data_IF_976451275319
#
_entry.id   IF_976451275319
#
_cell.length_a   1.000
_cell.length_b   1.000
_cell.length_c   1.000
_cell.angle_alpha   90.00
_cell.angle_beta   90.00
_cell.angle_gamma   90.00
#
_symmetry.space_group_name_H-M   'P 1'
#
loop_
_entity.id
_entity.type
_entity.pdbx_description
1 polymer ?
#
# COMPACT_ATOMS: atom_id res chain seq x y z
N UNK A 1 -39.37 18.98 32.63
CA UNK A 1 -39.20 19.64 33.44
C UNK A 1 -38.27 18.17 34.59
N UNK A 2 -37.37 18.96 34.80
CA UNK A 2 -36.29 18.42 35.55
C UNK A 2 -35.80 17.09 35.46
N UNK A 3 -34.44 16.64 35.92
CA UNK A 3 -33.14 17.09 36.04
C UNK A 3 -32.17 15.60 36.15
N UNK A 4 -30.88 15.91 35.28
CA UNK A 4 -29.22 15.46 35.87
C UNK A 4 -28.85 14.61 35.59
N UNK A 5 -28.02 14.31 35.02
CA UNK A 5 -26.07 13.47 35.38
C UNK A 5 -25.89 13.66 34.04
N UNK A 6 -25.12 14.19 33.55
CA UNK A 6 -23.49 14.95 34.26
C UNK A 6 -22.89 14.04 34.62
N UNK A 7 -21.47 13.74 33.72
CA UNK A 7 -20.40 13.49 33.53
C UNK A 7 -19.62 13.14 32.43
N UNK A 8 -19.30 13.78 31.55
CA UNK A 8 -18.42 13.77 30.25
C UNK A 8 -17.81 15.55 30.31
N UNK A 9 -16.24 16.14 29.68
CA UNK A 9 -15.88 17.12 29.56
C UNK A 9 -16.18 17.07 28.07
N UNK A 10 -17.70 17.63 27.47
CA UNK A 10 -17.52 18.37 26.26
C UNK A 10 -16.42 19.10 26.09
N UNK A 11 -15.48 19.10 25.51
CA UNK A 11 -14.46 19.46 24.86
C UNK A 11 -15.38 20.93 23.97
N UNK A 12 -15.87 21.97 24.10
CA UNK A 12 -16.15 23.60 23.69
C UNK A 12 -14.93 24.16 23.40
N UNK A 13 -14.09 24.18 22.43
CA UNK A 13 -13.14 24.69 21.81
C UNK A 13 -14.19 26.05 20.44
N UNK A 14 -14.19 27.25 21.47
CA UNK A 14 -14.63 28.38 21.23
C UNK A 14 -13.63 29.64 20.41
N UNK A 15 -13.73 29.10 18.87
CA UNK A 15 -12.60 30.57 18.26
C UNK A 15 -13.36 31.48 18.17
N UNK A 16 -13.27 32.29 19.04
CA UNK A 16 -13.69 34.16 19.11
C UNK A 16 -12.76 34.97 18.14
N UNK A 17 -13.58 35.38 16.61
CA UNK A 17 -13.17 36.01 15.62
C UNK A 17 -13.58 36.26 14.48
N UNK A 18 -15.06 36.60 14.43
CA UNK A 18 -15.86 36.42 12.68
C UNK A 18 -15.13 37.43 12.11
N UNK A 19 -16.24 37.43 10.54
CA UNK A 19 -17.10 36.53 10.24
C UNK A 19 -17.15 35.34 9.10
N UNK A 20 -17.84 34.27 9.16
CA UNK A 20 -18.29 33.59 8.26
C UNK A 20 -16.52 32.66 7.53
N UNK A 21 -17.04 31.13 8.10
CA UNK A 21 -17.57 30.03 8.13
C UNK A 21 -17.15 29.68 9.60
N UNK A 22 -18.14 28.84 10.18
CA UNK A 22 -18.43 28.19 11.13
C UNK A 22 -18.45 26.83 11.02
N UNK A 23 -16.94 26.20 11.00
CA UNK A 23 -16.63 24.77 10.80
C UNK A 23 -17.10 24.20 11.98
N UNK A 24 -18.07 23.20 12.49
CA UNK A 24 -18.65 22.34 13.26
C UNK A 24 -17.62 21.66 13.60
N UNK A 25 -16.66 21.34 14.24
CA UNK A 25 -15.93 19.86 14.87
C UNK A 25 -16.96 19.42 15.72
N UNK A 26 -17.30 18.32 15.35
CA UNK A 26 -18.36 17.08 16.08
C UNK A 26 -17.01 16.18 16.49
N UNK A 27 -16.82 16.62 17.53
CA UNK A 27 -15.94 15.18 18.24
C UNK A 27 -16.95 14.85 19.46
N UNK A 28 -17.52 14.19 18.76
CA UNK A 28 -18.42 12.68 19.77
C UNK A 28 -17.99 11.64 19.16
N UNK A 29 -18.33 10.73 20.74
CA UNK A 29 -17.97 9.53 20.74
C UNK A 29 -18.60 8.92 19.62
N UNK A 30 -17.31 7.99 18.94
CA UNK A 30 -17.77 6.87 17.94
C UNK A 30 -17.70 7.99 16.25
N UNK A 31 -16.71 8.44 15.81
CA UNK A 31 -16.20 9.36 14.59
C UNK A 31 -15.10 9.46 14.17
N UNK A 32 -15.01 8.86 12.98
CA UNK A 32 -13.74 9.20 12.05
C UNK A 32 -13.73 10.93 11.69
N UNK A 33 -12.42 10.91 12.16
CA UNK A 33 -11.70 12.67 11.80
C UNK A 33 -10.36 12.30 11.46
N UNK A 34 -10.46 12.80 10.22
CA UNK A 34 -9.41 13.16 9.34
C UNK A 34 -8.64 14.27 9.60
N UNK A 35 -7.20 14.42 9.93
CA UNK A 35 -6.30 15.73 10.09
C UNK A 35 -5.05 15.34 8.96
N UNK A 36 -5.02 16.62 8.20
CA UNK A 36 -4.07 16.55 6.67
C UNK A 36 -3.28 17.80 7.35
N UNK A 37 -1.67 17.25 7.18
CA UNK A 37 -1.00 18.39 7.62
C UNK A 37 -0.86 19.78 6.41
N UNK A 38 -0.13 21.08 6.65
CA UNK A 38 -0.32 22.17 5.63
C UNK A 38 1.33 22.88 5.91
N UNK A 39 1.93 23.01 5.01
CA UNK A 39 3.14 23.86 5.12
C UNK A 39 2.99 24.95 3.97
N UNK A 40 3.80 26.64 3.81
CA UNK A 40 4.78 27.00 2.35
C UNK A 40 6.28 27.41 2.64
N UNK A 41 6.48 27.41 2.12
CA UNK A 41 7.84 27.68 1.63
C UNK A 41 8.49 29.08 1.03
N UNK A 42 9.86 29.78 0.64
CA UNK A 42 10.82 28.88 0.97
C UNK A 42 12.41 29.88 1.51
N UNK A 43 13.46 29.54 2.28
CA UNK A 43 14.90 29.70 2.13
C UNK A 43 15.51 28.68 3.07
N UNK A 44 17.01 28.77 2.38
CA UNK A 44 17.57 27.57 2.57
C UNK A 44 18.45 27.46 4.39
N UNK A 45 18.54 25.93 4.15
CA UNK A 45 19.91 25.80 5.45
C UNK A 45 19.58 25.56 7.07
N UNK A 46 20.38 24.55 7.45
CA UNK A 46 21.40 23.36 7.20
C UNK A 46 20.42 21.90 7.72
N UNK A 47 21.89 20.99 7.05
CA UNK A 47 21.92 19.75 7.49
C UNK A 47 21.72 19.65 8.65
N UNK A 48 20.38 18.19 8.52
CA UNK A 48 19.83 17.73 9.76
C UNK A 48 19.02 16.67 9.05
N UNK A 49 18.91 15.57 8.56
CA UNK A 49 18.25 14.61 7.28
C UNK A 49 17.06 13.86 8.43
N UNK A 50 15.88 14.35 8.46
CA UNK A 50 14.93 13.08 8.84
C UNK A 50 15.17 11.79 7.82
N UNK A 51 14.90 10.74 8.48
CA UNK A 51 15.68 9.49 7.94
C UNK A 51 13.86 9.37 7.33
N UNK A 52 12.59 10.21 6.88
CA UNK A 52 12.03 9.76 6.39
C UNK A 52 11.90 10.13 4.50
N UNK A 53 12.23 11.21 3.83
CA UNK A 53 12.62 11.62 2.67
C UNK A 53 13.59 10.95 2.20
N UNK A 54 14.45 10.15 2.60
CA UNK A 54 15.50 9.42 1.53
C UNK A 54 15.01 7.84 1.36
N UNK A 55 14.05 7.42 1.87
CA UNK A 55 13.72 5.86 1.91
C UNK A 55 12.37 5.80 0.27
N UNK A 56 11.91 6.89 0.03
CA UNK A 56 10.62 7.05 -0.90
C UNK A 56 11.42 7.35 -2.11
N UNK A 57 13.18 6.89 -2.41
CA UNK A 57 13.59 6.86 -3.66
C UNK A 57 13.22 6.34 -5.24
N UNK A 58 12.57 5.17 -4.97
CA UNK A 58 11.42 4.14 -5.43
C UNK A 58 10.08 4.40 -5.79
N UNK A 59 9.35 5.43 -4.75
CA UNK A 59 8.12 5.80 -5.27
C UNK A 59 7.76 7.00 -4.68
N UNK A 60 7.04 7.67 -5.33
CA UNK A 60 6.85 8.57 -5.82
C UNK A 60 6.51 9.81 -4.61
N UNK A 61 7.53 10.48 -3.81
CA UNK A 61 6.62 11.86 -2.99
C UNK A 61 5.24 12.48 -3.77
N UNK A 62 4.39 12.46 -2.75
CA UNK A 62 3.38 13.33 -3.05
C UNK A 62 3.58 14.81 -3.14
N UNK A 63 3.51 15.42 -4.14
CA UNK A 63 3.46 17.12 -3.57
C UNK A 63 2.15 17.70 -3.13
N UNK A 64 2.49 18.44 -2.55
CA UNK A 64 1.70 19.50 -2.15
C UNK A 64 0.92 20.11 -2.63
N UNK A 65 1.12 20.34 -4.18
CA UNK A 65 -0.89 20.50 -4.64
C UNK A 65 -1.13 18.54 -5.03
N UNK A 66 -1.15 17.56 -5.25
CA UNK A 66 -1.68 16.44 -5.18
C UNK A 66 -2.39 15.88 -3.27
N UNK A 67 -1.77 16.50 -2.65
CA UNK A 67 -2.18 16.47 -1.19
C UNK A 67 -3.53 17.83 -0.91
N UNK A 68 -3.38 18.16 -1.75
CA UNK A 68 -4.75 19.61 -1.29
C UNK A 68 -5.65 18.97 -2.43
N UNK A 69 -5.48 18.05 -3.54
CA UNK A 69 -6.29 17.65 -4.57
C UNK A 69 -6.87 16.60 -3.99
N UNK A 70 -6.60 15.44 -3.49
CA UNK A 70 -6.43 14.47 -3.05
C UNK A 70 -7.53 15.28 -1.63
N UNK A 71 -6.88 15.84 -0.68
CA UNK A 71 -7.93 16.16 0.54
C UNK A 71 -9.08 16.65 -0.44
N UNK A 72 -9.35 17.36 -1.08
CA UNK A 72 -10.58 18.13 -1.95
C UNK A 72 -11.71 16.92 -2.45
N UNK A 73 -10.84 15.91 -3.47
CA UNK A 73 -11.26 15.35 -3.94
C UNK A 73 -11.68 13.85 -3.32
N UNK A 74 -11.03 13.63 -2.09
CA UNK A 74 -12.01 13.20 -0.87
C UNK A 74 -12.97 13.33 -0.05
N UNK A 75 -12.64 15.05 0.04
CA UNK A 75 -14.00 15.32 0.93
C UNK A 75 -15.69 15.51 -0.34
N UNK A 76 -15.25 15.75 -1.70
CA UNK A 76 -16.25 15.68 -2.79
C UNK A 76 -16.46 14.37 -2.78
N UNK A 77 -15.82 13.16 -2.63
CA UNK A 77 -16.01 11.96 -2.93
C UNK A 77 -16.97 10.94 -1.80
N UNK A 78 -16.06 11.58 -0.32
CA UNK A 78 -17.06 11.57 0.87
C UNK A 78 -17.77 12.06 0.85
N UNK A 79 -18.37 13.22 0.69
CA UNK A 79 -19.65 14.03 1.11
C UNK A 79 -20.72 13.30 -0.12
N UNK A 80 -20.28 12.84 -1.33
CA UNK A 80 -21.04 11.88 -2.14
C UNK A 80 -21.38 10.03 -1.77
N UNK A 81 -20.39 9.76 -1.41
CA UNK A 81 -20.74 8.43 -0.50
C UNK A 81 -20.72 8.46 0.84
N UNK A 82 -21.03 8.97 1.71
CA UNK A 82 -21.34 9.53 2.42
C UNK A 82 -22.62 9.64 2.92
N UNK A 83 -23.34 10.26 1.94
CA UNK A 83 -24.78 10.81 2.03
C UNK A 83 -25.87 9.14 1.84
N UNK A 84 -24.66 8.20 1.80
CA UNK A 84 -25.49 6.61 1.75
C UNK A 84 -25.14 5.81 3.49
N UNK A 85 -24.17 6.95 4.44
CA UNK A 85 -23.88 6.44 5.50
C UNK A 85 -24.46 7.55 6.53
N UNK A 86 -26.17 7.10 6.74
CA UNK A 86 -27.15 8.17 7.51
C UNK A 86 -26.83 8.11 9.18
N UNK A 87 -26.20 6.95 9.14
CA UNK A 87 -25.84 6.40 10.55
C UNK A 87 -24.06 6.68 11.53
N UNK A 88 -22.93 6.85 10.07
CA UNK A 88 -21.70 7.24 10.54
C UNK A 88 -21.26 8.81 10.48
N UNK A 89 -20.79 9.35 11.39
CA UNK A 89 -20.70 10.91 11.74
C UNK A 89 -18.99 11.33 10.90
N UNK A 90 -18.91 10.51 9.51
CA UNK A 90 -17.62 11.19 9.52
C UNK A 90 -17.05 12.28 9.19
N UNK A 91 -16.11 12.99 9.73
CA UNK A 91 -15.30 14.08 9.52
C UNK A 91 -13.87 14.55 9.04
N UNK A 92 -14.28 15.23 7.83
CA UNK A 92 -12.53 15.82 7.34
C UNK A 92 -11.94 17.13 7.50
N UNK A 93 -11.20 17.23 8.39
CA UNK A 93 -10.15 18.48 8.29
C UNK A 93 -8.29 18.67 7.53
N UNK A 94 -8.30 19.60 8.10
CA UNK A 94 -6.85 20.28 7.35
C UNK A 94 -6.64 20.92 9.02
N UNK A 95 -5.52 20.51 9.22
CA UNK A 95 -4.66 21.05 10.37
C UNK A 95 -3.05 21.67 9.69
N UNK A 96 -3.10 23.00 10.00
CA UNK A 96 -1.88 23.34 9.18
C UNK A 96 -0.70 23.52 10.21
N UNK A 97 0.70 22.89 10.24
CA UNK A 97 1.40 23.01 11.40
C UNK A 97 2.38 24.13 11.71
N UNK A 98 1.95 25.10 10.86
CA UNK A 98 2.93 26.59 11.42
C UNK A 98 1.24 26.99 11.88
N UNK A 99 0.56 27.44 11.41
CA UNK A 99 -0.70 28.10 12.50
C UNK A 99 -1.61 27.19 13.04
N UNK A 100 -1.59 26.20 13.26
CA UNK A 100 -2.45 25.20 14.22
C UNK A 100 -1.49 24.52 14.96
N UNK A 101 0.11 24.15 15.28
CA UNK A 101 1.03 23.93 15.67
C UNK A 101 0.28 23.17 17.25
N UNK A 102 -0.67 23.98 18.56
CA UNK A 102 -0.64 23.42 19.54
C UNK A 102 -1.67 22.59 19.33
N UNK A 103 -2.51 22.55 18.25
CA UNK A 103 -3.46 21.57 18.09
C UNK A 103 -2.87 20.16 18.12
N UNK A 104 -1.83 20.46 16.59
CA UNK A 104 -1.24 19.36 16.03
C UNK A 104 -0.54 18.14 17.16
N UNK A 105 0.33 19.19 18.12
CA UNK A 105 0.69 18.36 19.17
C UNK A 105 0.06 18.13 19.90
N UNK A 106 -1.46 18.49 20.62
CA UNK A 106 -1.76 17.79 21.30
C UNK A 106 -2.73 16.45 20.78
N UNK A 107 -3.07 16.70 19.81
CA UNK A 107 -3.46 15.55 19.03
C UNK A 107 -2.32 14.37 18.34
N UNK A 108 -1.12 14.48 18.37
CA UNK A 108 -0.19 13.67 18.37
C UNK A 108 0.43 13.73 16.56
N UNK A 109 0.06 14.33 16.12
CA UNK A 109 0.64 14.83 14.58
C UNK A 109 1.79 15.59 14.64
N UNK A 110 2.60 14.07 14.51
CA UNK A 110 3.84 14.44 14.57
C UNK A 110 4.68 14.45 12.80
N UNK A 111 4.20 13.85 11.96
CA UNK A 111 4.57 13.61 10.60
C UNK A 111 3.73 14.50 9.73
N UNK A 112 4.50 15.11 8.99
CA UNK A 112 3.85 16.30 8.02
C UNK A 112 3.44 15.98 6.90
N UNK A 113 2.49 16.30 6.05
CA UNK A 113 2.28 15.58 4.83
C UNK A 113 1.69 13.86 4.92
N UNK A 114 1.10 13.79 6.37
CA UNK A 114 0.59 12.61 6.34
C UNK A 114 -1.26 12.76 6.81
N UNK A 115 -1.78 11.52 6.44
CA UNK A 115 -3.21 11.72 6.92
C UNK A 115 -3.47 10.79 8.56
N UNK A 116 -4.12 11.61 9.35
CA UNK A 116 -4.37 10.75 10.42
C UNK A 116 -6.01 10.65 10.49
N UNK A 117 -6.28 9.46 11.05
CA UNK A 117 -7.44 9.07 11.38
C UNK A 117 -7.69 8.41 12.86
N UNK A 118 -9.03 9.24 13.29
CA UNK A 118 -8.97 8.95 14.75
C UNK A 118 -10.45 7.79 14.76
N UNK A 119 -10.20 6.76 15.01
CA UNK A 119 -11.46 6.19 14.92
C UNK A 119 -11.13 5.86 16.79
N UNK A 120 -12.73 5.99 17.22
CA UNK A 120 -12.58 5.19 18.67
C UNK A 120 -12.06 6.25 19.32
N UNK A 121 -10.94 5.35 19.95
CA UNK A 121 -9.87 5.82 20.94
C UNK A 121 -8.43 5.85 20.25
N UNK A 122 -8.61 5.14 19.09
CA UNK A 122 -7.15 4.98 18.71
C UNK A 122 -7.27 5.51 17.22
N UNK A 123 -5.59 6.43 17.15
CA UNK A 123 -5.33 7.52 16.19
C UNK A 123 -4.47 6.02 15.42
N UNK A 124 -4.90 6.37 14.14
CA UNK A 124 -4.31 5.35 12.71
C UNK A 124 -3.85 6.39 11.94
N UNK A 125 -2.42 6.31 11.80
CA UNK A 125 -1.31 6.80 10.71
C UNK A 125 -1.32 6.46 8.91
N UNK A 126 -1.98 6.75 8.31
CA UNK A 126 -2.28 6.46 7.26
C UNK A 126 -1.10 7.08 6.02
N UNK A 127 -0.62 5.69 5.40
CA UNK A 127 0.82 5.78 5.27
C UNK A 127 0.73 4.92 3.94
N UNK A 128 -0.29 5.12 3.03
CA UNK A 128 -0.96 4.61 1.45
C UNK A 128 -0.87 5.61 0.68
N UNK A 129 -1.32 4.88 -0.70
CA UNK A 129 -1.84 6.13 -1.97
C UNK A 129 -2.42 7.04 -1.54
N UNK A 130 -2.26 8.48 -2.01
CA UNK A 130 -3.07 9.78 -1.79
C UNK A 130 -4.26 9.47 -3.16
N UNK A 131 -4.64 8.40 -2.92
CA UNK A 131 -6.10 8.27 -4.11
C UNK A 131 -7.05 8.50 -3.43
N UNK A 132 -8.18 9.06 -3.80
CA UNK A 132 -9.81 9.33 -3.35
C UNK A 132 -10.25 7.72 -2.89
N UNK A 133 -10.30 7.09 -4.22
CA UNK A 133 -10.31 6.18 -4.31
C UNK A 133 -9.91 4.86 -3.07
N UNK A 134 -8.80 4.66 -2.88
CA UNK A 134 -7.89 4.17 -2.17
C UNK A 134 -7.95 4.25 -0.54
N UNK A 135 -8.24 5.49 -0.39
CA UNK A 135 -8.80 6.52 0.99
C UNK A 135 -9.80 6.15 1.80
N UNK A 136 -11.04 6.24 0.57
CA UNK A 136 -12.62 5.92 0.49
C UNK A 136 -12.67 4.57 1.23
N UNK A 137 -11.80 3.43 0.12
CA UNK A 137 -12.09 2.25 0.61
C UNK A 137 -11.15 1.86 1.90
N UNK A 138 -10.29 2.76 2.37
CA UNK A 138 -9.45 2.60 3.76
C UNK A 138 -10.41 2.84 4.82
N UNK A 139 -11.48 3.59 4.40
CA UNK A 139 -12.12 4.49 5.77
C UNK A 139 -13.33 3.66 5.80
N UNK A 140 -13.51 2.44 4.70
CA UNK A 140 -14.75 1.39 4.99
C UNK A 140 -14.22 0.46 5.83
N UNK A 141 -13.14 0.06 5.76
CA UNK A 141 -12.45 -1.22 6.49
C UNK A 141 -12.05 -0.21 7.93
N UNK A 142 -11.81 1.00 8.04
CA UNK A 142 -11.67 1.38 9.67
C UNK A 142 -12.95 1.87 10.13
N UNK A 143 -13.89 2.09 9.50
CA UNK A 143 -15.42 1.87 10.36
C UNK A 143 -16.30 0.82 10.43
N UNK A 144 -15.82 -0.33 10.00
CA UNK A 144 -16.25 -1.75 10.20
C UNK A 144 -16.04 -2.07 11.61
N UNK A 145 -16.35 -3.20 12.28
CA UNK A 145 -16.26 -3.58 13.68
C UNK A 145 -14.80 -4.55 13.55
N UNK A 146 -13.42 -4.28 14.61
CA UNK A 146 -11.93 -4.49 14.26
C UNK A 146 -12.28 -6.30 14.54
N UNK A 147 -13.23 -6.95 14.92
CA UNK A 147 -13.04 -8.49 14.97
C UNK A 147 -14.53 -8.98 13.93
N UNK A 148 -14.63 -9.79 12.72
CA UNK A 148 -15.38 -10.13 12.84
C UNK A 148 -15.98 -11.74 12.95
N UNK A 149 -16.80 -11.90 13.05
CA UNK A 149 -17.54 -13.39 13.59
C UNK A 149 -17.76 -14.35 12.06
N UNK A 150 -17.13 -15.52 12.34
CA UNK A 150 -17.15 -16.40 11.75
C UNK A 150 -18.63 -17.59 12.85
N UNK A 151 -19.65 -17.39 11.78
CA UNK A 151 -20.53 -18.26 12.64
C UNK A 151 -21.34 -19.43 11.23
N UNK A 152 -20.93 -19.61 10.09
CA UNK A 152 -21.25 -20.47 9.58
C UNK A 152 -20.36 -20.78 7.95
N UNK A 153 -20.31 -21.80 7.12
CA UNK A 153 -19.33 -22.43 6.54
C UNK A 153 -19.29 -21.14 4.90
N UNK A 154 -20.04 -20.61 4.97
CA UNK A 154 -19.73 -19.32 3.91
C UNK A 154 -18.89 -18.83 4.77
N UNK A 155 -18.96 -18.04 5.43
CA UNK A 155 -17.92 -17.12 6.16
C UNK A 155 -16.53 -17.61 6.37
N UNK A 156 -16.75 -19.15 6.93
CA UNK A 156 -15.64 -19.88 6.93
C UNK A 156 -14.10 -20.31 5.80
N UNK A 157 -15.34 -20.09 5.02
CA UNK A 157 -14.42 -20.14 3.04
C UNK A 157 -13.80 -18.33 3.16
N UNK A 158 -14.81 -17.84 3.16
CA UNK A 158 -13.65 -16.43 2.85
C UNK A 158 -12.87 -16.27 3.61
N UNK A 159 -12.63 -16.48 5.10
CA UNK A 159 -11.63 -16.44 5.88
C UNK A 159 -10.26 -16.89 5.12
N UNK A 160 -10.74 -18.30 4.47
CA UNK A 160 -9.76 -19.28 4.07
C UNK A 160 -9.31 -18.68 2.50
N UNK A 161 -10.18 -18.21 2.16
CA UNK A 161 -9.93 -17.30 0.49
C UNK A 161 -8.76 -15.90 0.99
N UNK A 162 -8.86 -15.32 1.85
CA UNK A 162 -7.80 -14.36 2.00
C UNK A 162 -6.72 -14.76 2.48
N UNK A 163 -5.34 -14.73 1.78
CA UNK A 163 -4.69 -15.53 2.23
C UNK A 163 -3.20 -14.30 2.03
N UNK A 164 -3.37 -13.23 1.35
CA UNK A 164 -2.56 -12.32 1.41
C UNK A 164 -2.48 -11.07 2.53
N UNK A 165 -2.75 -11.14 3.33
CA UNK A 165 -2.50 -10.35 4.47
C UNK A 165 -2.66 -11.17 6.35
N UNK A 166 -1.81 -10.18 6.80
CA UNK A 166 -1.76 -11.26 8.16
C UNK A 166 -3.51 -11.79 8.68
N UNK A 167 -3.48 -12.41 9.63
CA UNK A 167 -5.02 -12.75 9.85
C UNK A 167 -5.37 -13.82 11.57
N UNK A 168 -5.51 -13.14 12.23
CA UNK A 168 -6.05 -14.08 13.73
C UNK A 168 -7.38 -14.86 13.26
N UNK A 169 -7.81 -15.88 14.22
CA UNK A 169 -8.97 -16.65 14.57
C UNK A 169 -8.54 -17.27 15.89
N UNK A 170 -10.18 -16.64 17.12
CA UNK A 170 -9.81 -17.00 17.77
C UNK A 170 -11.08 -17.40 18.30
N UNK A 171 -11.30 -18.81 18.94
CA UNK A 171 -12.30 -19.45 19.45
C UNK A 171 -13.10 -19.38 21.18
N UNK A 172 -14.10 -18.51 21.44
CA UNK A 172 -14.43 -18.15 22.51
C UNK A 172 -15.52 -18.72 22.62
N UNK A 173 -16.17 -17.99 24.22
CA UNK A 173 -17.23 -19.24 24.51
C UNK A 173 -18.15 -18.11 24.20
N UNK A 174 -18.31 -16.27 23.94
CA UNK A 174 -19.34 -15.63 23.41
C UNK A 174 -18.86 -14.16 23.69
N UNK A 175 -19.03 -13.16 22.93
CA UNK A 175 -18.64 -11.92 22.87
C UNK A 175 -18.70 -11.10 24.82
N UNK A 176 -19.54 -12.14 25.48
CA UNK A 176 -19.17 -11.92 26.40
C UNK A 176 -18.08 -12.12 27.80
N UNK A 177 -17.45 -12.68 27.11
CA UNK A 177 -16.02 -13.78 27.45
C UNK A 177 -14.54 -12.70 27.88
N UNK A 178 -14.59 -12.95 29.41
CA UNK A 178 -13.20 -11.65 29.17
C UNK A 178 -11.99 -12.13 28.37
N UNK A 179 -12.05 -13.31 27.64
CA UNK A 179 -10.72 -13.60 26.78
C UNK A 179 -11.22 -13.18 25.20
N UNK A 180 -12.75 -12.96 25.21
CA UNK A 180 -12.79 -12.41 23.81
C UNK A 180 -12.56 -10.78 23.80
N UNK A 181 -13.06 -9.92 25.37
CA UNK A 181 -13.13 -8.52 25.05
C UNK A 181 -11.37 -8.55 25.41
N UNK A 182 -10.13 -8.92 25.52
CA UNK A 182 -8.79 -9.16 25.60
C UNK A 182 -8.53 -8.96 24.21
N UNK A 183 -8.91 -9.98 23.30
CA UNK A 183 -8.48 -9.63 21.94
C UNK A 183 -9.52 -9.05 21.22
N UNK A 184 -10.42 -8.49 21.52
CA UNK A 184 -11.64 -7.63 21.05
C UNK A 184 -10.48 -6.20 20.90
N UNK A 185 -10.06 -5.52 22.29
CA UNK A 185 -9.17 -4.78 22.87
C UNK A 185 -7.95 -5.06 21.55
N UNK A 186 -7.55 -5.99 21.76
CA UNK A 186 -5.72 -6.01 21.00
C UNK A 186 -6.28 -5.55 19.66
N UNK A 187 -7.42 -6.10 18.68
CA UNK A 187 -7.56 -6.15 17.53
C UNK A 187 -7.75 -4.35 17.22
N UNK A 188 -8.61 -3.59 18.31
CA UNK A 188 -8.73 -2.20 17.83
C UNK A 188 -6.95 -1.64 17.39
N UNK A 189 -6.21 -2.23 18.16
CA UNK A 189 -4.50 -1.42 18.08
C UNK A 189 -4.05 -1.48 16.48
N UNK A 190 -4.74 -2.65 15.70
CA UNK A 190 -4.17 -3.05 14.75
C UNK A 190 -5.19 -2.69 13.57
N UNK A 191 -6.24 -2.50 13.86
CA UNK A 191 -7.19 -2.46 12.88
C UNK A 191 -6.85 -1.01 11.67
N UNK A 192 -7.01 -1.51 10.60
CA UNK A 192 -7.94 -2.15 9.82
C UNK A 192 -6.62 -2.93 8.67
N UNK A 193 -5.41 -2.67 9.35
CA UNK A 193 -4.30 -3.17 8.19
C UNK A 193 -4.24 -5.15 8.62
N UNK A 194 -4.22 -5.44 10.24
CA UNK A 194 -4.15 -6.86 10.38
C UNK A 194 -5.81 -7.10 10.74
N UNK A 195 -6.42 -8.36 10.15
CA UNK A 195 -7.61 -9.07 9.80
C UNK A 195 -7.76 -9.68 11.51
N UNK A 196 -8.76 -9.32 11.84
CA UNK A 196 -9.39 -10.43 13.21
C UNK A 196 -10.48 -11.09 13.38
N UNK A 197 -10.59 -12.28 13.02
CA UNK A 197 -11.76 -13.13 13.13
C UNK A 197 -11.84 -13.95 14.42
N UNK A 198 -13.14 -13.84 15.00
CA UNK A 198 -13.15 -14.61 16.18
C UNK A 198 -14.56 -15.98 15.68
N UNK A 199 -14.83 -17.14 16.39
CA UNK A 199 -15.77 -17.92 16.50
C UNK A 199 -16.41 -18.34 17.84
N UNK A 200 -17.65 -18.09 18.04
CA UNK A 200 -18.14 -19.18 19.27
C UNK A 200 -19.19 -20.14 19.11
N UNK A 201 -19.32 -20.54 17.80
CA UNK A 201 -19.74 -21.86 17.65
C UNK A 201 -19.00 -23.37 17.51
N UNK A 202 -18.98 -23.92 18.69
CA UNK A 202 -18.02 -25.13 18.78
C UNK A 202 -18.09 -26.21 17.48
N UNK A 203 -18.60 -25.52 16.66
CA UNK A 203 -18.51 -26.78 14.94
C UNK A 203 -17.48 -26.16 13.97
N UNK A 204 -17.57 -24.65 14.07
CA UNK A 204 -16.58 -23.71 13.35
C UNK A 204 -15.30 -23.91 14.22
N UNK A 205 -15.17 -23.82 15.13
CA UNK A 205 -14.10 -24.03 16.05
C UNK A 205 -13.52 -25.53 15.37
N UNK A 206 -14.07 -26.08 15.44
CA UNK A 206 -13.60 -27.82 15.08
C UNK A 206 -13.04 -27.98 13.72
N UNK A 207 -13.33 -27.57 12.95
CA UNK A 207 -13.21 -27.05 11.25
C UNK A 207 -11.93 -26.17 11.43
N UNK A 208 -11.90 -25.46 12.07
CA UNK A 208 -10.86 -24.52 12.43
C UNK A 208 -9.35 -25.05 13.14
N UNK A 209 -9.85 -26.57 14.16
CA UNK A 209 -9.43 -26.82 14.84
C UNK A 209 -8.46 -26.94 15.95
N UNK A 210 -9.36 -25.26 16.44
CA UNK A 210 -9.13 -24.70 17.84
C UNK A 210 -9.68 -25.11 19.26
N UNK A 211 -8.81 -25.03 20.19
CA UNK A 211 -9.91 -25.30 21.11
C UNK A 211 -10.27 -23.86 21.83
N UNK A 212 -11.36 -23.77 23.18
CA UNK A 212 -11.65 -22.59 23.66
C UNK A 212 -10.52 -21.70 24.30
N UNK A 213 -10.60 -20.50 24.01
CA UNK A 213 -9.29 -19.68 24.06
C UNK A 213 -8.16 -19.84 23.57
N UNK A 214 -8.18 -20.36 22.33
CA UNK A 214 -6.91 -20.68 21.72
C UNK A 214 -6.86 -19.75 20.80
N UNK A 215 -6.62 -18.88 19.86
CA UNK A 215 -5.49 -17.75 18.78
C UNK A 215 -4.83 -18.49 17.94
N UNK A 216 -5.25 -18.75 16.71
CA UNK A 216 -4.46 -18.62 15.82
C UNK A 216 -4.08 -18.02 15.06
N UNK A 217 -2.48 -17.43 14.72
CA UNK A 217 -1.96 -16.20 14.14
C UNK A 217 -1.72 -16.84 12.30
N UNK A 218 -2.55 -16.41 11.22
CA UNK A 218 -1.68 -16.79 9.79
C UNK A 218 -1.08 -15.85 9.43
N UNK A 219 0.17 -15.80 8.82
CA UNK A 219 0.84 -15.09 7.95
C UNK A 219 0.56 -15.39 6.84
N UNK A 220 0.81 -14.31 5.95
CA UNK A 220 0.36 -14.17 4.69
C UNK A 220 0.96 -15.17 3.67
N UNK A 221 0.24 -15.95 2.62
CA UNK A 221 0.66 -16.96 2.06
C UNK A 221 1.14 -18.34 2.61
N UNK A 222 1.11 -18.48 3.96
CA UNK A 222 1.23 -20.20 4.47
C UNK A 222 -0.11 -20.22 4.90
N UNK A 223 0.17 -21.87 4.39
CA UNK A 223 -0.90 -22.84 4.38
C UNK A 223 -1.40 -22.93 6.04
N UNK A 224 -0.48 -23.26 7.02
CA UNK A 224 -0.83 -23.60 8.57
C UNK A 224 -0.60 -22.45 9.13
N UNK A 225 -1.41 -22.47 10.29
CA UNK A 225 -1.20 -20.91 11.09
C UNK A 225 -0.35 -21.72 12.16
N UNK A 226 0.40 -20.65 13.05
CA UNK A 226 0.76 -20.44 14.40
C UNK A 226 -0.07 -20.63 14.92
N UNK A 227 -0.36 -21.85 16.21
CA UNK A 227 -1.18 -21.03 17.98
C UNK A 227 -0.35 -20.39 18.67
N UNK A 228 -1.01 -19.50 19.13
CA UNK A 228 -0.16 -18.26 20.03
C UNK A 228 0.16 -18.93 21.11
N UNK A 229 1.77 -18.72 21.68
CA UNK A 229 1.70 -19.79 23.03
C UNK A 229 0.93 -18.94 24.14
N UNK A 230 0.43 -19.54 25.47
CA UNK A 230 0.81 -19.11 26.58
C UNK A 230 -0.43 -18.65 26.94
N UNK A 231 -1.75 -18.90 26.51
CA UNK A 231 -3.36 -18.75 26.89
C UNK A 231 -3.42 -19.10 28.17
N UNK A 232 -4.11 -18.38 29.38
CA UNK A 232 -4.89 -17.33 28.40
C UNK A 232 -4.50 -15.96 28.63
N UNK A 233 -4.53 -15.11 27.27
CA UNK A 233 -3.88 -14.01 26.80
C UNK A 233 -4.69 -13.04 27.63
N UNK A 234 -3.95 -11.98 27.42
CA UNK A 234 -4.11 -10.53 27.60
C UNK A 234 -3.90 -9.77 26.69
N UNK A 235 -4.88 -8.57 26.27
CA UNK A 235 -4.31 -7.36 25.22
C UNK A 235 -2.72 -7.34 24.90
N UNK A 236 -2.12 -6.89 25.63
CA UNK A 236 -0.50 -6.57 25.59
C UNK A 236 0.45 -7.90 25.15
N UNK A 237 -0.44 -9.58 25.77
CA UNK A 237 0.10 -10.28 24.97
C UNK A 237 0.37 -10.61 23.40
N UNK A 238 -0.97 -10.32 23.19
CA UNK A 238 -1.61 -10.47 21.88
C UNK A 238 -0.84 -9.56 20.78
N UNK A 239 -0.81 -7.78 21.56
CA UNK A 239 -0.09 -7.10 20.53
C UNK A 239 1.63 -7.19 20.50
N UNK A 240 2.37 -7.96 22.10
CA UNK A 240 3.77 -8.40 21.75
C UNK A 240 3.72 -9.66 20.53
N UNK A 241 3.24 -9.74 20.55
CA UNK A 241 3.25 -11.42 19.76
C UNK A 241 2.76 -11.18 18.05
N UNK A 242 1.77 -10.21 17.33
CA UNK A 242 1.68 -9.50 16.78
C UNK A 242 2.88 -8.75 16.09
N UNK A 243 3.17 -7.41 17.00
CA UNK A 243 4.76 -6.81 16.71
C UNK A 243 5.70 -7.61 16.49
N UNK A 244 5.56 -8.63 16.68
CA UNK A 244 7.29 -9.63 17.00
C UNK A 244 6.84 -10.73 15.61
N UNK A 245 5.78 -10.52 14.84
CA UNK A 245 5.27 -11.03 13.55
C UNK A 245 4.87 -10.53 12.57
N UNK A 246 5.07 -8.98 12.35
CA UNK A 246 4.48 -7.98 11.65
C UNK A 246 5.30 -7.98 10.49
N UNK A 247 6.23 -8.35 10.23
CA UNK A 247 7.16 -8.79 8.66
C UNK A 247 6.97 -9.68 8.07
N UNK A 248 5.88 -10.28 7.77
CA UNK A 248 5.84 -11.83 6.93
C UNK A 248 6.72 -11.90 5.98
N UNK A 249 7.51 -13.36 5.63
CA UNK A 249 8.41 -13.92 4.70
C UNK A 249 7.81 -13.25 3.10
N UNK A 250 6.78 -13.29 2.58
CA UNK A 250 6.10 -12.95 1.43
C UNK A 250 4.78 -11.78 1.90
N UNK A 251 4.97 -10.69 1.33
CA UNK A 251 4.03 -9.60 1.78
C UNK A 251 3.44 -8.98 0.01
N UNK A 252 2.27 -8.82 0.18
CA UNK A 252 2.05 -7.65 -1.14
C UNK A 252 1.87 -6.38 -0.73
N UNK A 253 2.24 -5.59 -1.61
CA UNK A 253 2.57 -4.14 -1.56
C UNK A 253 1.15 -4.06 -2.34
N UNK A 254 0.18 -3.35 -1.29
CA UNK A 254 -1.43 -2.96 -1.58
C UNK A 254 -1.61 -1.28 -1.55
N UNK A 255 -1.93 -0.55 -2.26
CA UNK A 255 -2.03 0.65 -2.06
C UNK A 255 -2.41 1.39 -0.80
N UNK A 256 -3.14 0.86 -0.30
CA UNK A 256 -3.40 1.77 1.45
C UNK A 256 -2.40 1.36 2.45
N UNK A 257 -1.23 0.80 1.77
CA UNK A 257 -0.02 0.76 3.04
C UNK A 257 1.22 0.79 1.73
N UNK A 258 1.54 1.33 1.08
CA UNK A 258 2.43 0.54 -0.04
C UNK A 258 4.26 1.62 0.68
N UNK A 259 3.58 2.74 1.28
CA UNK A 259 4.59 3.54 1.63
C UNK A 259 5.16 2.84 3.60
N UNK A 260 4.33 2.16 4.00
CA UNK A 260 4.56 1.34 5.40
C UNK A 260 5.45 0.23 4.99
N UNK A 261 4.55 -0.50 3.86
CA UNK A 261 5.81 -1.57 3.72
C UNK A 261 7.05 -1.26 2.93
N UNK A 262 6.76 -0.66 2.45
CA UNK A 262 8.07 -0.02 1.21
C UNK A 262 9.41 1.13 2.37
N UNK A 263 8.78 1.82 3.65
CA UNK A 263 9.67 2.24 4.50
C UNK A 263 10.66 1.13 5.38
N UNK A 264 9.97 -0.16 5.69
CA UNK A 264 10.37 -1.18 6.25
C UNK A 264 11.05 -2.07 5.29
N UNK A 265 12.82 -1.61 5.50
CA UNK A 265 13.54 -2.36 4.68
C UNK A 265 14.22 -3.09 5.62
N UNK A 266 14.95 -4.02 5.12
CA UNK A 266 16.40 -5.36 5.40
C UNK A 266 17.50 -4.18 5.17
N UNK A 267 18.18 -3.95 5.70
CA UNK A 267 19.62 -3.24 5.41
C UNK A 267 19.89 -1.95 4.65
N UNK A 268 18.69 -1.77 4.27
CA UNK A 268 18.53 -0.48 3.29
C UNK A 268 18.10 -1.05 1.75
N UNK A 269 17.56 -2.35 1.93
CA UNK A 269 16.99 -3.13 0.20
C UNK A 269 15.92 -3.99 0.56
N UNK A 270 15.52 -4.19 -0.37
CA UNK A 270 13.96 -5.04 -0.40
C UNK A 270 14.27 -5.94 -1.62
N UNK A 271 14.01 -7.10 -1.62
CA UNK A 271 13.84 -8.33 -2.42
C UNK A 271 12.20 -8.07 -3.14
N UNK A 272 11.92 -7.74 -4.20
CA UNK A 272 10.83 -7.10 -5.10
C UNK A 272 10.84 -8.44 -6.08
N UNK A 273 9.19 -8.58 -5.96
CA UNK A 273 8.64 -9.89 -7.00
C UNK A 273 7.99 -9.33 -8.09
N UNK A 274 8.00 -9.06 -9.22
CA UNK A 274 6.67 -8.14 -10.27
C UNK A 274 5.76 -9.90 -10.47
N UNK A 275 4.66 -9.63 -10.15
CA UNK A 275 3.93 -10.37 -11.01
C UNK A 275 2.51 -10.20 -11.32
N UNK A 276 1.67 -9.87 -12.10
CA UNK A 276 0.48 -9.95 -12.49
C UNK A 276 -0.78 -11.61 -12.21
N UNK A 277 -1.60 -11.38 -10.99
CA UNK A 277 -1.78 -12.62 -10.81
C UNK A 277 -2.92 -12.94 -11.38
N UNK A 278 -3.70 -11.99 -12.55
CA UNK A 278 -4.65 -12.78 -13.62
C UNK A 278 -3.62 -13.55 -14.98
N UNK A 279 -2.58 -13.24 -15.01
CA UNK A 279 -1.60 -13.67 -16.38
C UNK A 279 -1.33 -14.84 -16.21
N UNK A 280 -1.60 -15.70 -16.92
CA UNK A 280 -0.75 -17.28 -16.66
C UNK A 280 0.54 -17.14 -15.88
N UNK A 281 1.20 -16.88 -16.67
CA UNK A 281 3.10 -16.67 -16.27
C UNK A 281 3.10 -16.20 -14.65
N UNK A 282 2.10 -14.90 -15.00
CA UNK A 282 2.44 -14.34 -13.23
C UNK A 282 1.90 -15.31 -12.66
N UNK A 283 0.62 -15.99 -12.37
CA UNK A 283 0.36 -16.98 -11.36
C UNK A 283 0.99 -18.00 -11.41
N UNK A 284 2.17 -18.73 -12.30
CA UNK A 284 3.01 -19.81 -12.32
C UNK A 284 3.82 -19.37 -11.14
N UNK A 285 4.80 -17.35 -11.65
CA UNK A 285 5.80 -17.57 -10.91
C UNK A 285 5.21 -17.38 -9.33
N UNK A 286 4.02 -17.03 -9.32
CA UNK A 286 3.21 -16.38 -7.75
C UNK A 286 3.65 -17.51 -6.74
N UNK A 287 3.05 -18.89 -7.28
CA UNK A 287 2.94 -20.13 -6.76
C UNK A 287 4.36 -20.59 -5.95
N UNK A 288 5.35 -20.51 -7.46
CA UNK A 288 6.81 -20.97 -6.92
C UNK A 288 7.18 -19.87 -5.94
N UNK A 289 6.50 -18.66 -6.49
CA UNK A 289 7.06 -17.87 -4.83
C UNK A 289 6.89 -17.76 -3.63
N UNK A 290 5.57 -18.67 -3.54
CA UNK A 290 5.23 -18.88 -2.61
C UNK A 290 5.52 -20.30 -2.09
N UNK A 291 5.80 -20.75 -2.39
CA UNK A 291 6.66 -22.37 -2.06
C UNK A 291 7.68 -21.78 -1.51
N UNK A 292 8.88 -20.58 -2.57
CA UNK A 292 10.06 -20.76 -1.36
C UNK A 292 9.99 -19.99 -0.32
N UNK A 293 9.09 -19.19 -0.54
CA UNK A 293 8.71 -17.94 0.95
C UNK A 293 8.19 -19.16 2.46
N UNK A 294 7.01 -20.21 2.17
CA UNK A 294 6.86 -21.13 3.07
C UNK A 294 8.33 -22.13 3.57
N UNK A 295 8.95 -22.42 2.52
CA UNK A 295 9.96 -23.14 2.68
C UNK A 295 11.35 -22.37 3.79
N UNK A 296 11.25 -20.90 3.89
CA UNK A 296 12.27 -20.03 4.30
C UNK A 296 11.32 -19.28 5.38
N UNK A 297 10.44 -19.64 6.02
CA UNK A 297 9.37 -18.75 6.45
C UNK A 297 9.96 -18.54 8.29
N UNK A 298 11.24 -19.06 8.53
CA UNK A 298 11.99 -19.50 9.66
C UNK A 298 12.82 -18.12 9.73
N UNK A 299 13.41 -17.57 8.27
CA UNK A 299 14.25 -16.53 8.11
C UNK A 299 14.49 -15.34 8.53
N UNK A 300 14.26 -14.75 9.34
CA UNK A 300 13.87 -13.63 9.77
C UNK A 300 14.56 -12.67 9.11
N UNK A 301 15.39 -12.31 8.22
CA UNK A 301 15.95 -11.85 7.43
C UNK A 301 15.87 -11.87 6.00
N UNK A 302 14.58 -12.85 5.35
CA UNK A 302 13.70 -12.93 4.11
C UNK A 302 12.63 -12.29 4.61
N UNK A 303 12.54 -10.94 3.76
CA UNK A 303 11.36 -10.54 3.50
C UNK A 303 10.97 -9.95 2.15
N UNK A 304 9.93 -10.67 1.08
CA UNK A 304 9.94 -10.40 -0.22
C UNK A 304 9.02 -9.75 -0.73
N UNK A 305 9.15 -8.31 -0.94
CA UNK A 305 7.94 -8.12 -1.57
C UNK A 305 6.95 -7.92 -2.83
N UNK A 306 6.07 -8.82 -2.77
CA UNK A 306 5.16 -8.95 -4.38
C UNK A 306 4.43 -7.80 -4.88
N UNK A 307 4.43 -7.63 -6.07
CA UNK A 307 3.95 -6.31 -6.28
C UNK A 307 3.39 -6.81 -7.70
N UNK A 308 1.77 -6.59 -7.80
CA UNK A 308 1.05 -6.83 -8.53
C UNK A 308 0.94 -5.93 -9.60
N UNK A 309 1.72 -5.62 -11.02
CA UNK A 309 0.85 -4.34 -11.58
C UNK A 309 0.51 -3.64 -11.94
N UNK A 310 -0.93 -4.47 -11.94
CA UNK A 310 -2.32 -3.86 -11.99
C UNK A 310 -2.90 -2.93 -11.12
N UNK A 311 -2.32 -3.44 -9.98
CA UNK A 311 -2.71 -2.42 -8.64
C UNK A 311 -1.97 -0.93 -8.25
N UNK A 312 -1.55 -0.83 -9.36
CA UNK A 312 -0.12 0.28 -9.74
C UNK A 312 0.34 0.54 -10.91
N UNK A 313 -0.99 1.12 -12.05
CA UNK A 313 -0.96 1.29 -13.34
C UNK A 313 -0.20 2.48 -13.47
N UNK A 314 -0.10 3.29 -12.67
CA UNK A 314 0.31 4.47 -12.86
C UNK A 314 2.09 4.78 -12.38
N UNK A 315 2.37 3.71 -11.67
CA UNK A 315 3.99 3.30 -11.63
C UNK A 315 4.51 2.14 -12.44
N UNK A 316 3.67 1.89 -13.32
CA UNK A 316 4.21 0.26 -14.20
C UNK A 316 5.60 1.42 -15.16
N UNK A 317 4.71 2.61 -15.79
CA UNK A 317 6.17 3.05 -16.86
C UNK A 317 7.18 3.69 -16.00
N UNK A 318 7.10 4.31 -14.64
CA UNK A 318 8.05 4.28 -13.99
C UNK A 318 8.88 3.50 -13.77
N UNK A 319 8.58 2.43 -13.37
CA UNK A 319 9.71 1.13 -12.71
C UNK A 319 10.23 0.27 -13.71
N UNK A 320 9.78 0.08 -15.25
CA UNK A 320 10.45 0.02 -16.23
C UNK A 320 11.45 0.92 -16.53
N UNK A 321 11.22 2.24 -16.49
CA UNK A 321 11.88 3.38 -16.68
C UNK A 321 13.29 3.17 -15.77
N UNK A 322 13.24 2.72 -14.37
CA UNK A 322 13.98 2.92 -13.03
C UNK A 322 14.97 1.90 -13.62
N UNK A 323 14.02 0.72 -13.09
CA UNK A 323 14.74 -0.53 -13.26
C UNK A 323 15.29 -1.38 -14.75
N UNK A 324 15.06 -1.00 -15.78
CA UNK A 324 15.39 -1.13 -17.25
C UNK A 324 14.77 -2.87 -17.13
N UNK A 325 13.32 -2.98 -16.66
CA UNK A 325 12.94 -4.28 -16.90
C UNK A 325 11.50 -3.92 -17.62
N UNK A 326 10.93 -5.27 -18.25
CA UNK A 326 9.67 -5.62 -19.02
C UNK A 326 8.60 -6.36 -18.13
N UNK A 327 7.28 -5.58 -17.20
CA UNK A 327 6.89 -5.66 -16.30
C UNK A 327 5.21 -6.46 -17.42
N UNK A 328 5.69 -6.56 -18.32
CA UNK A 328 4.65 -7.54 -18.87
C UNK A 328 5.44 -9.16 -18.66
N UNK A 329 5.98 -9.88 -18.36
CA UNK A 329 6.62 -10.67 -17.86
C UNK A 329 7.07 -10.75 -16.33
N UNK A 330 6.79 -11.81 -15.70
CA UNK A 330 7.01 -11.57 -13.62
C UNK A 330 8.69 -10.93 -14.23
N UNK A 331 9.19 -11.03 -12.63
CA UNK A 331 10.36 -9.97 -12.61
C UNK A 331 10.49 -10.74 -11.28
N UNK A 332 12.00 -10.88 -10.89
CA UNK A 332 12.44 -10.69 -9.43
C UNK A 332 13.74 -10.26 -9.09
N UNK A 333 13.83 -9.43 -8.45
CA UNK A 333 15.24 -8.21 -8.44
C UNK A 333 15.61 -7.48 -6.49
N UNK A 334 16.32 -7.56 -6.50
CA UNK A 334 17.02 -6.58 -5.25
C UNK A 334 17.19 -5.17 -5.67
N UNK A 335 16.60 -4.02 -4.71
CA UNK A 335 16.55 -2.83 -4.81
C UNK A 335 16.80 -2.03 -3.97
N UNK A 336 17.63 -1.74 -3.89
CA UNK A 336 18.43 -0.24 -2.63
C UNK A 336 17.09 0.95 -2.38
N UNK A 337 16.65 1.45 -1.49
CA UNK A 337 15.82 2.10 -0.82
C UNK A 337 16.38 3.36 -1.39
N UNK A 338 17.91 3.98 -1.12
CA UNK A 338 17.88 4.88 -1.19
C UNK A 338 18.68 5.67 -2.60
N UNK A 339 19.03 5.53 -3.34
CA UNK A 339 19.00 5.84 -4.65
C UNK A 339 18.31 5.21 -6.08
N UNK A 340 17.74 3.76 -5.78
CA UNK A 340 16.95 2.96 -7.02
C UNK A 340 17.78 2.05 -7.58
N UNK A 341 18.96 1.88 -7.53
CA UNK A 341 19.86 1.00 -7.60
C UNK A 341 19.23 -0.38 -7.87
N UNK A 342 19.45 -1.41 -8.61
CA UNK A 342 18.66 -2.56 -8.58
C UNK A 342 19.52 -3.64 -9.68
N UNK A 343 19.11 -4.99 -9.04
CA UNK A 343 20.06 -6.36 -9.70
C UNK A 343 18.49 -7.20 -9.93
N UNK A 344 18.76 -7.88 -10.82
CA UNK A 344 17.22 -8.55 -11.34
C UNK A 344 17.58 -9.70 -11.90
N UNK A 345 16.71 -11.21 -11.30
CA UNK A 345 17.40 -12.52 -11.78
C UNK A 345 16.92 -12.52 -13.33
N UNK A 346 17.98 -12.96 -13.88
CA UNK A 346 17.70 -12.83 -15.73
C UNK A 346 16.88 -14.74 -15.56
N UNK A 347 15.75 -14.38 -16.54
CA UNK A 347 14.78 -15.43 -16.31
C UNK A 347 14.70 -15.28 -18.32
N UNK A 348 14.86 -16.43 -18.85
CA UNK A 348 14.66 -16.29 -20.57
C UNK A 348 13.62 -15.98 -20.91
N UNK A 349 12.94 -15.20 -21.48
CA UNK A 349 11.39 -14.76 -22.43
C UNK A 349 10.89 -15.69 -22.72
N UNK A 350 11.64 -16.89 -22.94
CA UNK A 350 11.13 -18.05 -24.43
C UNK A 350 11.52 -19.03 -23.42
N UNK A 351 12.10 -20.10 -22.27
CA UNK A 351 12.71 -20.83 -21.63
C UNK A 351 12.12 -21.24 -20.19
N UNK A 352 11.01 -21.56 -19.69
CA UNK A 352 10.84 -21.91 -18.68
C UNK A 352 10.92 -21.17 -17.24
N UNK A 353 10.26 -21.15 -16.07
CA UNK A 353 9.80 -20.15 -15.13
C UNK A 353 11.02 -20.82 -14.18
N UNK A 354 11.90 -20.40 -13.39
CA UNK A 354 12.71 -20.81 -12.73
C UNK A 354 12.02 -21.49 -11.62
N UNK A 355 12.80 -22.80 -11.80
CA UNK A 355 12.01 -23.90 -10.15
C UNK A 355 12.32 -23.21 -9.11
N UNK A 356 11.71 -24.03 -8.03
CA UNK A 356 11.62 -23.25 -6.55
C UNK A 356 13.06 -23.12 -5.87
N UNK A 357 13.64 -24.37 -5.76
CA UNK A 357 15.38 -24.41 -6.00
C UNK A 357 15.94 -23.70 -6.91
N UNK A 358 15.68 -23.35 -7.54
CA UNK A 358 16.69 -21.94 -8.43
C UNK A 358 16.36 -20.72 -7.95
N UNK A 359 15.26 -20.49 -7.72
CA UNK A 359 14.87 -18.92 -7.09
C UNK A 359 15.71 -19.16 -5.40
N UNK A 360 14.99 -20.01 -4.70
CA UNK A 360 15.98 -20.30 -3.53
C UNK A 360 17.35 -19.88 -3.59
N UNK A 361 18.12 -20.63 -4.79
CA UNK A 361 19.50 -20.04 -4.59
C UNK A 361 19.37 -18.86 -4.91
N UNK A 362 18.96 -18.06 -5.92
CA UNK A 362 18.83 -17.05 -6.03
C UNK A 362 18.77 -15.74 -4.78
N UNK A 363 18.14 -16.19 -4.03
CA UNK A 363 17.17 -15.15 -2.96
C UNK A 363 18.99 -15.51 -2.10
N UNK A 364 19.36 -16.81 -1.72
CA UNK A 364 20.62 -16.89 -0.82
C UNK A 364 21.75 -16.50 -1.17
N UNK A 365 22.16 -16.53 -2.46
CA UNK A 365 22.94 -15.32 -3.13
C UNK A 365 23.21 -13.79 -2.63
N UNK A 366 21.30 -13.45 -2.53
CA UNK A 366 21.69 -12.35 -2.29
C UNK A 366 21.65 -12.15 -0.81
N UNK A 367 20.72 -12.85 -0.14
CA UNK A 367 21.22 -12.63 1.45
C UNK A 367 22.45 -12.83 1.93
N UNK A 368 23.93 -13.22 1.47
CA UNK A 368 24.99 -13.77 1.69
C UNK A 368 25.58 -12.37 0.93
N UNK A 369 24.84 -10.98 0.11
CA UNK A 369 25.73 -10.18 -0.26
C UNK A 369 26.67 -10.83 -1.65
N UNK A 370 26.17 -11.91 -1.96
CA UNK A 370 26.95 -12.10 -3.27
C UNK A 370 26.16 -11.14 -4.60
N UNK A 371 25.13 -10.99 -4.55
CA UNK A 371 24.15 -9.90 -5.61
C UNK A 371 24.17 -8.98 -4.49
N UNK A 372 24.28 -8.01 -5.01
CA UNK A 372 24.41 -6.56 -4.16
C UNK A 372 24.00 -5.78 -5.56
N UNK A 373 23.60 -4.66 -4.98
CA UNK A 373 23.39 -3.44 -6.17
C UNK A 373 24.23 -2.40 -6.02
N UNK A 374 24.98 -2.50 -4.97
CA UNK A 374 25.79 -1.24 -4.73
C UNK A 374 27.76 -2.21 -4.89
N UNK A 375 27.83 -3.41 -5.32
CA UNK A 375 28.91 -3.89 -5.54
C UNK A 375 29.63 -3.74 -6.75
N UNK A 376 29.43 -2.90 -7.59
CA UNK A 376 30.08 -2.34 -9.05
C UNK A 376 31.45 -2.01 -9.17
N UNK A 377 31.92 -2.61 -7.90
CA UNK A 377 33.48 -1.13 -7.75
C UNK A 377 34.75 -1.89 -7.64
N UNK A 378 34.62 -2.73 -7.79
CA UNK A 378 36.18 -3.70 -7.16
C UNK A 378 36.62 -4.46 -7.90
N UNK A 379 36.34 -4.76 -9.47
CA UNK A 379 37.52 -5.86 -10.29
C UNK A 379 38.14 -5.36 -11.58
N UNK A 380 38.61 -3.81 -11.12
CA UNK A 380 39.81 -3.66 -12.03
C UNK A 380 41.22 -3.92 -11.65
N UNK A 381 41.08 -5.26 -10.90
CA UNK A 381 43.04 -5.83 -10.70
C UNK A 381 43.51 -6.85 -12.09
N UNK A 382 43.60 -6.41 -13.29
CA UNK A 382 44.95 -6.69 -13.92
C UNK A 382 44.88 -6.40 -15.29
N UNK A 383 45.48 -5.73 -15.60
CA UNK A 383 46.41 -5.30 -17.14
C UNK A 383 47.63 -4.62 -16.74
N UNK A 384 48.45 -5.50 -16.37
CA UNK A 384 50.05 -5.07 -16.65
C UNK A 384 50.23 -5.45 -17.96
N UNK A 385 50.02 -4.89 -19.04
CA UNK A 385 50.62 -5.08 -20.23
C UNK A 385 51.40 -4.02 -20.31
N UNK A 386 52.74 -3.81 -19.93
CA UNK A 386 53.79 -3.33 -19.90
C UNK A 386 54.61 -3.89 -21.45
N UNK A 387 54.49 -3.70 -22.47
CA UNK A 387 55.40 -4.18 -23.76
C UNK A 387 55.35 -2.69 -24.58
N UNK A 388 56.96 -1.83 -24.69
CA UNK A 388 57.38 -1.27 -25.23
C UNK A 388 57.59 -1.13 -26.95
N UNK A 389 57.63 -0.04 -27.41
CA UNK A 389 58.37 0.57 -28.13
C UNK A 389 58.46 -0.19 -30.12
N UNK A 390 57.89 0.42 -31.01
CA UNK A 390 58.42 1.26 -31.88
C UNK A 390 57.58 1.29 -33.39
N UNK A 391 57.66 2.95 -33.59
CA UNK A 391 58.35 3.26 -34.68
C UNK A 391 57.27 3.63 -36.27
N UNK A 392 56.98 4.56 -36.48
CA UNK A 392 57.17 5.11 -38.39
C UNK A 392 56.30 4.37 -39.28
N UNK A 393 55.37 5.10 -39.70
CA UNK A 393 56.09 6.01 -40.61
C UNK A 393 54.42 6.60 -41.63
N UNK A 394 55.24 8.33 -41.72
CA UNK A 394 54.38 9.24 -41.79
C UNK A 394 53.85 8.87 -44.16
N UNK A 395 52.62 9.24 -44.01
CA UNK A 395 52.67 10.21 -45.51
C UNK A 395 51.39 9.83 -45.84
N UNK A 396 50.68 11.36 -45.70
CA UNK A 396 50.18 12.11 -47.26
C UNK A 396 48.99 11.39 -48.43
N UNK A 397 48.15 11.74 -48.62
CA UNK A 397 47.65 12.89 -50.06
C UNK A 397 46.31 12.54 -50.20
N UNK A 398 45.82 13.79 -49.99
CA UNK A 398 45.23 14.63 -50.92
C UNK A 398 43.57 13.97 -52.14
N UNK A 399 42.82 14.43 -52.08
CA UNK A 399 42.68 15.00 -53.14
C UNK A 399 40.60 15.14 -53.63
N UNK A 400 40.11 16.39 -53.52
CA UNK A 400 38.88 17.12 -53.90
C UNK A 400 37.55 16.67 -53.16
N UNK A 401 37.23 17.84 -52.38
CA UNK A 401 36.76 18.50 -52.24
C UNK A 401 35.36 18.81 -54.05
N UNK A 402 34.36 19.05 -53.61
CA UNK A 402 33.28 20.14 -54.32
C UNK A 402 32.37 19.07 -54.76
N UNK A 403 30.88 19.72 -55.16
CA UNK A 403 30.10 20.72 -54.76
C UNK A 403 28.58 20.60 -54.72
N UNK A 404 27.73 21.36 -54.16
CA UNK A 404 26.70 22.25 -54.35
C UNK A 404 25.85 21.59 -54.67
N UNK A 405 24.44 21.59 -53.14
CA UNK A 405 23.38 22.58 -53.65
C UNK A 405 22.63 21.87 -54.80
N UNK A 406 21.47 21.50 -54.76
CA UNK A 406 19.79 22.95 -54.80
C UNK A 406 18.83 22.13 -54.50
N UNK A 407 17.97 23.06 -53.84
CA UNK A 407 16.36 23.40 -53.88
C UNK A 407 15.58 21.58 -53.84
N UNK A 408 14.32 22.10 -53.22
CA UNK A 408 14.17 22.93 -52.66
C UNK A 408 12.54 22.52 -52.10
N UNK A 409 11.33 22.70 -51.43
CA UNK A 409 10.18 23.22 -51.75
C UNK A 409 9.13 21.86 -51.60
N UNK A 410 8.40 22.22 -49.97
CA UNK A 410 6.85 21.65 -50.25
C UNK A 410 5.96 21.05 -50.43
N UNK A 411 5.61 20.15 -49.41
CA UNK A 411 4.47 19.92 -49.39
C UNK A 411 3.30 19.44 -50.63
N UNK A 412 3.10 18.15 -50.53
CA UNK A 412 1.94 17.96 -51.67
C UNK A 412 0.93 17.35 -50.76
N UNK A 413 -0.01 17.84 -50.39
CA UNK A 413 -1.81 17.39 -50.55
C UNK A 413 -2.03 15.76 -49.97
N UNK A 414 -2.52 16.15 -49.11
CA UNK A 414 -3.46 15.36 -48.70
C UNK A 414 -4.88 15.86 -47.95
N UNK A 415 -5.78 16.68 -48.46
CA UNK A 415 -7.41 17.21 -48.40
C UNK A 415 -8.08 16.21 -48.78
N UNK A 416 -8.59 15.88 -47.84
CA UNK A 416 -10.03 14.95 -47.66
C UNK A 416 -10.63 15.50 -46.27
N UNK A 417 -11.54 16.78 -46.95
CA UNK A 417 -12.99 17.47 -46.29
C UNK A 417 -13.93 16.93 -46.96
N UNK A 418 -14.89 16.20 -46.42
CA UNK A 418 -16.10 15.88 -46.54
C UNK A 418 -16.57 15.35 -44.99
N UNK A 419 -17.52 15.25 -44.38
CA UNK A 419 -18.33 15.77 -43.90
C UNK A 419 -19.50 14.92 -44.28
N UNK A 420 -20.34 14.13 -43.01
CA UNK A 420 -21.37 13.60 -43.41
C UNK A 420 -21.96 13.47 -42.22
N UNK A 421 -23.02 14.47 -41.61
CA UNK A 421 -23.78 14.13 -40.62
C UNK A 421 -25.06 12.77 -40.36
N UNK A 422 -25.34 12.75 -39.55
CA UNK A 422 -26.48 11.81 -39.27
C UNK A 422 -26.68 12.81 -37.63
N UNK A 423 -27.88 13.05 -37.65
CA UNK A 423 -29.08 13.45 -36.43
C UNK A 423 -29.53 12.16 -36.79
N UNK A 424 -30.34 11.48 -35.76
CA UNK A 424 -31.48 11.25 -35.64
C UNK A 424 -32.03 11.12 -34.03
N UNK A 425 -33.13 12.19 -33.59
CA UNK A 425 -33.83 11.87 -32.82
C UNK A 425 -34.82 11.29 -32.84
N UNK A 426 -35.12 10.44 -31.87
CA UNK A 426 -36.55 9.47 -31.83
C UNK A 426 -36.22 8.97 -30.08
N UNK A 427 -37.47 9.77 -29.59
CA UNK A 427 -38.51 10.40 -29.74
C UNK A 427 -39.99 9.38 -29.38
N UNK A 428 -40.06 8.79 -28.49
CA UNK A 428 -41.18 8.22 -28.06
C UNK A 428 -41.91 8.03 -26.21
N UNK A 429 -41.94 9.40 -26.15
CA UNK A 429 -43.65 8.95 -25.22
C UNK A 429 -44.68 8.43 -25.68
N UNK A 430 -45.12 7.68 -24.31
CA UNK A 430 -46.53 8.26 -23.82
C UNK A 430 -46.96 6.65 -23.07
N UNK A 431 -48.05 7.36 -22.54
CA UNK A 431 -49.34 6.88 -22.03
C UNK A 431 -48.82 5.53 -20.64
N UNK A 432 -49.17 6.13 -19.51
CA UNK A 432 -50.53 5.97 -19.15
C UNK A 432 -51.28 5.16 -18.84
N UNK A 433 -51.57 4.98 -17.33
CA UNK A 433 -52.77 4.17 -16.53
C UNK A 433 -52.84 2.92 -16.12
N UNK A 434 -53.02 2.71 -15.14
CA UNK A 434 -54.15 2.46 -14.28
C UNK A 434 -53.91 1.30 -13.09
N UNK A 435 -54.44 1.91 -11.54
CA UNK A 435 -54.94 1.05 -10.66
C UNK A 435 -55.09 0.67 -9.62
N UNK A 436 -55.11 0.87 -8.21
CA UNK A 436 -55.45 0.22 -7.41
C UNK A 436 -55.78 -1.42 -7.05
N UNK A 437 -55.10 -2.01 -6.46
CA UNK A 437 -56.03 -2.51 -4.95
C UNK A 437 -55.19 -2.79 -4.18
N UNK A 438 -55.88 -3.26 -2.91
CA UNK A 438 -55.89 -3.36 -1.27
C UNK A 438 -55.65 -5.31 -1.12
N UNK A 439 -54.68 -5.40 -0.63
CA UNK A 439 -55.06 -6.26 0.95
C UNK A 439 -53.32 -6.40 1.56
#
# INVERSE_FOLDING_TARGET
>A
MERWGQNVPELFIELSGEPVWTWRFIICCRHVVIAVGRLPHPNPAPAGVPLSAAVRGCLPSASRLQMKRACAEIEGLAAQVLDGFEDEEIGFGLVDEKKASAVAKKLGLDEVESIYIFADNEIIEYDGELAADTIVEFLYDVIEDPVEIIDNDRELKGFYNMDDVIKLVGYFKSERSPHFIEYDDAAEEFHPFVKFFATFDPKIAKKLKLKVNEVDFYEPFMEDPVTIPGKPYIESELVEYIEQHDRPTLRKLLPHSMYEIWEDDINGEHIVAFAEEDDPDGFEFLEILKEVARDNTDDPNLSIIWIDPDNFPLLVPYWERTFSIDLSSPQIGVVDVKDADSVWMEMDDQDDMPTADELEQWIEDVLSGKIDPDDDDDEDEDDDDEDDDDDDDEDDDDGDEDDDDNDDDDDDDGVDDDDDDDEDEDGDEDDEDDEDDEE
#
